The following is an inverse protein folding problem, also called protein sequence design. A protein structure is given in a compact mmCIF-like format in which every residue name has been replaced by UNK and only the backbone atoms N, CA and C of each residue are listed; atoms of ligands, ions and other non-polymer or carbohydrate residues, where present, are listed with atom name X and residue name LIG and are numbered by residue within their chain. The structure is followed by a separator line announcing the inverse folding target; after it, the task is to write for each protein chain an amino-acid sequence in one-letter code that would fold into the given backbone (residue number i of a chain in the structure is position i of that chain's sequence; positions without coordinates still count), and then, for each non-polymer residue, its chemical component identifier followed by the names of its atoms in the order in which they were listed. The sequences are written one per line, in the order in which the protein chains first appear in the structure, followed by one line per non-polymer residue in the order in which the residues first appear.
data_IF_052898761453
#
_entry.id   IF_052898761453
#
_cell.length_a   1.000
_cell.length_b   1.000
_cell.length_c   1.000
_cell.angle_alpha   90.00
_cell.angle_beta   90.00
_cell.angle_gamma   90.00
#
_symmetry.space_group_name_H-M   'P 1'
#
loop_
_entity.id
_entity.type
_entity.pdbx_description
1 polymer ?
#
# COMPACT_ATOMS: atom_id res chain seq x y z
N UNK A 1 -7.01 -13.59 3.94
CA UNK A 1 -7.00 -12.18 4.41
C UNK A 1 -7.71 -11.34 4.87
N UNK A 2 -9.13 -11.73 5.87
CA UNK A 2 -10.18 -11.52 6.66
C UNK A 2 -10.02 -11.34 8.15
N UNK A 3 -8.77 -12.50 8.52
CA UNK A 3 -8.22 -12.17 9.69
C UNK A 3 -7.95 -11.12 9.99
N UNK A 4 -8.22 -10.07 10.81
CA UNK A 4 -7.43 -8.50 11.35
C UNK A 4 -6.48 -8.82 12.38
N UNK A 5 -5.41 -9.60 11.38
CA UNK A 5 -4.18 -10.05 12.33
C UNK A 5 -3.36 -8.33 12.30
N UNK A 6 -3.11 -8.40 13.44
CA UNK A 6 -1.68 -7.56 13.23
C UNK A 6 -0.23 -7.42 12.77
N UNK A 7 -0.04 -6.29 11.76
CA UNK A 7 0.98 -6.38 10.78
C UNK A 7 2.21 -7.22 11.44
N UNK A 8 2.69 -7.47 12.52
CA UNK A 8 3.49 -7.73 13.25
C UNK A 8 3.08 -9.50 13.49
N UNK A 9 1.77 -10.05 12.84
CA UNK A 9 1.95 -11.64 13.05
C UNK A 9 2.50 -12.37 12.10
N UNK A 10 3.51 -13.49 12.50
CA UNK A 10 4.09 -13.94 12.01
C UNK A 10 3.88 -14.37 10.20
N UNK A 11 2.14 -15.22 10.51
CA UNK A 11 1.53 -15.81 9.40
C UNK A 11 1.86 -14.46 8.25
N UNK A 12 1.38 -13.30 8.61
CA UNK A 12 0.93 -12.04 7.96
C UNK A 12 2.88 -11.62 7.44
N UNK A 13 3.34 -11.85 8.60
CA UNK A 13 4.77 -11.55 7.78
C UNK A 13 5.53 -12.30 7.08
N UNK A 14 5.60 -13.51 7.29
CA UNK A 14 5.60 -14.41 6.60
C UNK A 14 5.24 -14.49 4.67
N UNK A 15 4.25 -14.19 4.90
CA UNK A 15 3.08 -13.80 3.43
C UNK A 15 3.86 -12.66 2.53
N UNK A 16 4.54 -11.70 2.92
CA UNK A 16 4.71 -10.35 2.54
C UNK A 16 6.34 -10.79 2.51
N UNK A 17 7.16 -11.33 3.40
CA UNK A 17 8.35 -12.21 2.41
C UNK A 17 8.26 -12.55 1.78
N UNK A 18 7.33 -13.89 1.70
CA UNK A 18 7.43 -14.84 0.27
C UNK A 18 7.11 -13.48 -1.13
N UNK A 19 6.26 -12.63 -1.00
CA UNK A 19 6.11 -11.68 -2.03
C UNK A 19 7.24 -10.96 -2.42
N UNK A 20 7.78 -10.52 -1.33
CA UNK A 20 8.72 -9.65 -1.13
C UNK A 20 10.27 -10.28 -2.00
N UNK A 21 10.24 -11.73 -1.53
CA UNK A 21 11.34 -12.38 -2.61
C UNK A 21 11.04 -13.25 -3.34
N UNK A 22 10.00 -13.10 -3.80
CA UNK A 22 9.58 -13.73 -5.16
C UNK A 22 9.32 -12.51 -6.39
N UNK A 23 9.00 -11.24 -5.46
CA UNK A 23 8.71 -9.83 -6.72
C UNK A 23 9.91 -9.40 -6.01
N UNK A 24 10.61 -8.43 -7.83
CA UNK A 24 11.93 -8.18 -7.62
C UNK A 24 11.34 -6.27 -7.10
N UNK A 25 11.42 -6.09 -6.22
CA UNK A 25 10.11 -5.17 -5.11
C UNK A 25 11.98 -4.33 -5.20
N UNK A 26 11.82 -2.67 -5.81
CA UNK A 26 12.12 -2.02 -5.69
C UNK A 26 12.23 -0.98 -4.40
N UNK A 27 11.30 -0.79 -3.78
CA UNK A 27 10.72 0.34 -3.03
C UNK A 27 9.76 -0.68 -2.46
N UNK A 28 9.07 -0.25 -1.14
CA UNK A 28 8.51 -0.92 -0.39
C UNK A 28 7.93 0.69 0.51
N UNK A 29 6.57 0.91 -0.02
CA UNK A 29 5.68 2.01 0.54
C UNK A 29 5.17 1.41 1.88
N UNK A 30 5.38 2.23 3.08
CA UNK A 30 4.48 1.78 4.50
C UNK A 30 4.21 3.06 4.77
N UNK A 31 2.46 2.86 5.24
CA UNK A 31 1.73 3.54 5.52
C UNK A 31 1.89 3.49 7.15
N UNK A 32 2.73 4.66 7.69
CA UNK A 32 2.97 4.92 9.34
C UNK A 32 2.76 6.37 9.50
N UNK A 33 1.72 6.20 9.98
CA UNK A 33 0.87 7.98 10.11
C UNK A 33 1.50 8.25 11.58
N UNK A 34 2.20 7.25 12.20
CA UNK A 34 2.48 7.98 13.83
C UNK A 34 3.63 8.73 13.76
N UNK A 35 4.91 7.61 12.79
CA UNK A 35 6.23 8.24 12.55
C UNK A 35 6.34 7.89 10.39
N UNK A 36 6.61 9.16 9.99
CA UNK A 36 7.01 9.25 8.78
C UNK A 36 9.11 9.62 8.96
N UNK A 37 9.60 9.56 9.91
CA UNK A 37 10.80 9.43 10.16
C UNK A 37 11.68 8.22 10.43
N UNK A 38 10.78 6.82 10.03
CA UNK A 38 11.25 5.50 10.00
C UNK A 38 11.36 4.89 11.24
N UNK A 39 10.77 5.89 12.09
CA UNK A 39 10.79 4.98 13.69
C UNK A 39 9.43 4.76 14.59
N UNK A 40 8.75 4.51 13.55
CA UNK A 40 7.19 3.86 13.63
C UNK A 40 7.57 2.75 13.49
N UNK A 41 6.49 1.80 14.45
CA UNK A 41 6.35 0.61 14.50
C UNK A 41 6.31 -0.53 13.66
N UNK A 42 5.67 0.15 12.50
CA UNK A 42 5.59 -0.89 11.44
C UNK A 42 6.78 -0.79 10.72
N UNK A 43 7.02 0.25 10.20
CA UNK A 43 8.09 0.98 9.71
C UNK A 43 9.87 0.11 10.26
N UNK A 44 9.64 -0.12 11.78
CA UNK A 44 10.56 -0.53 12.35
C UNK A 44 10.52 -2.53 11.60
N UNK A 45 9.37 -3.10 12.00
CA UNK A 45 8.94 -4.29 11.83
C UNK A 45 8.98 -4.52 10.09
N UNK A 46 9.32 -3.92 9.24
CA UNK A 46 9.66 -4.29 7.94
C UNK A 46 11.41 -4.33 7.55
N UNK A 47 11.71 -3.26 8.91
CA UNK A 47 12.87 -3.37 8.78
C UNK A 47 13.58 -4.13 8.80
N UNK A 48 12.94 -5.18 10.09
CA UNK A 48 13.69 -6.07 10.90
C UNK A 48 13.47 -7.32 9.77
N UNK A 49 12.01 -7.21 9.07
CA UNK A 49 11.72 -8.20 7.96
C UNK A 49 12.74 -8.13 6.91
N UNK A 50 13.43 -7.21 5.91
CA UNK A 50 14.51 -7.13 5.25
C UNK A 50 16.02 -7.81 5.83
N UNK A 51 16.09 -7.20 7.14
CA UNK A 51 17.74 -7.46 7.92
C UNK A 51 17.51 -9.38 7.67
N UNK A 52 16.50 -9.76 7.31
CA UNK A 52 16.44 -11.49 7.43
C UNK A 52 16.18 -12.25 6.13
N UNK A 53 16.47 -10.88 5.08
CA UNK A 53 16.30 -11.39 3.68
C UNK A 53 17.46 -11.27 2.82
N UNK A 54 18.04 -12.27 1.88
CA UNK A 54 18.80 -11.80 0.95
C UNK A 54 18.08 -11.06 -0.08
N UNK A 55 17.18 -10.09 -0.31
CA UNK A 55 17.31 -9.18 -1.31
C UNK A 55 16.83 -7.58 -0.61
N UNK A 56 17.68 -7.09 -1.30
CA UNK A 56 17.78 -5.38 -0.56
C UNK A 56 16.64 -4.48 -1.67
N UNK A 57 15.81 -3.93 -0.84
CA UNK A 57 14.83 -2.96 -1.22
C UNK A 57 14.48 -1.62 -0.20
N UNK A 58 14.33 -0.59 -0.85
CA UNK A 58 14.30 0.89 -0.34
C UNK A 58 12.66 0.58 0.63
N UNK A 59 12.87 0.98 1.94
CA UNK A 59 11.78 0.92 2.73
C UNK A 59 11.36 2.63 3.23
N UNK A 60 10.31 3.29 2.64
CA UNK A 60 9.67 4.57 2.47
C UNK A 60 8.51 4.36 3.47
N UNK A 61 8.79 5.37 4.22
CA UNK A 61 7.73 5.67 5.29
C UNK A 61 7.16 6.92 4.72
N UNK A 62 5.11 6.63 4.75
CA UNK A 62 4.65 7.75 4.10
C UNK A 62 3.26 7.99 5.25
N UNK A 63 3.14 9.05 5.00
CA UNK A 63 1.46 9.60 5.78
C UNK A 63 0.52 10.30 4.82
N UNK A 64 -0.35 9.87 4.19
CA UNK A 64 -0.96 10.19 3.21
C UNK A 64 -1.90 11.65 4.10
N UNK A 65 -2.15 12.52 3.49
CA UNK A 65 -2.76 13.97 4.43
C UNK A 65 -4.04 14.02 3.48
N UNK A 66 -4.06 13.76 2.30
CA UNK A 66 -5.52 14.10 1.60
C UNK A 66 -6.38 13.42 1.90
N UNK A 67 -7.77 13.53 1.54
CA UNK A 67 -8.74 12.41 1.81
C UNK A 67 -8.86 11.01 1.29
N UNK A 68 -9.21 10.50 2.08
CA UNK A 68 -9.55 9.08 1.14
C UNK A 68 -10.12 8.51 -0.26
N UNK A 69 -11.09 9.49 0.00
CA UNK A 69 -12.15 9.23 -1.34
C UNK A 69 -11.31 10.09 -2.34
N UNK A 70 -10.75 11.33 -2.11
CA UNK A 70 -10.34 11.90 -3.29
C UNK A 70 -8.72 10.94 -3.64
N UNK A 71 -7.98 10.27 -2.75
CA UNK A 71 -7.02 9.11 -3.42
C UNK A 71 -7.48 8.76 -4.50
N UNK A 72 -8.58 7.68 -3.84
CA UNK A 72 -9.34 6.41 -4.22
C UNK A 72 -10.04 6.82 -5.85
N UNK A 73 -10.54 7.78 -5.78
CA UNK A 73 -11.09 8.06 -7.07
C UNK A 73 -9.70 8.68 -8.12
N UNK A 74 -9.08 8.60 -8.06
CA UNK A 74 -7.36 8.67 -8.41
C UNK A 74 -7.44 7.40 -9.64
N UNK A 75 -7.75 6.16 -8.90
CA UNK A 75 -8.01 5.02 -9.83
C UNK A 75 -9.14 4.70 -10.73
N UNK A 76 -10.13 5.68 -11.23
CA UNK A 76 -11.21 5.47 -11.78
C UNK A 76 -10.62 5.67 -13.31
N UNK A 77 -9.55 6.64 -13.48
CA UNK A 77 -9.08 6.93 -15.01
C UNK A 77 -8.15 5.68 -15.14
N UNK A 78 -7.18 5.18 -14.65
CA UNK A 78 -6.31 4.25 -15.02
C UNK A 78 -7.18 2.61 -14.79
N UNK A 79 -8.19 2.44 -14.01
CA UNK A 79 -8.56 1.04 -14.32
C UNK A 79 -9.73 1.28 -15.59
N UNK A 80 -10.25 2.23 -15.88
CA UNK A 80 -11.60 1.92 -16.54
C UNK A 80 -10.53 2.00 -18.03
N UNK A 81 -9.42 3.50 -18.40
CA UNK A 81 -8.66 3.09 -19.21
C UNK A 81 -7.61 1.83 -19.48
N UNK A 82 -7.57 0.72 -18.83
CA UNK A 82 -6.94 -0.53 -18.30
C UNK A 82 -5.20 0.14 -18.43
N UNK A 83 -5.10 1.29 -18.14
CA UNK A 83 -3.54 1.53 -17.88
C UNK A 83 -3.30 1.21 -16.65
N UNK A 84 -4.10 0.43 -16.12
CA UNK A 84 -3.99 -0.28 -14.36
C UNK A 84 -4.58 -1.94 -14.62
N UNK A 85 -4.20 -2.55 -14.58
CA UNK A 85 -4.69 -4.33 -14.64
C UNK A 85 -4.52 -4.95 -13.49
N UNK A 86 -5.20 -5.14 -12.36
CA UNK A 86 -5.32 -6.18 -11.40
C UNK A 86 -4.76 -7.51 -11.75
N UNK A 87 -3.64 -8.09 -11.59
CA UNK A 87 -3.39 -9.81 -12.21
C UNK A 87 -4.21 -10.69 -11.04
N UNK A 88 -4.66 -12.03 -11.86
CA UNK A 88 -5.50 -13.68 -11.14
C UNK A 88 -5.26 -13.63 -10.27
N UNK A 89 -3.93 -13.59 -9.71
CA UNK A 89 -2.98 -13.83 -8.33
C UNK A 89 -3.31 -13.41 -7.60
N UNK A 90 -4.38 -12.44 -7.63
CA UNK A 90 -4.83 -11.13 -6.55
C UNK A 90 -5.64 -12.11 -5.98
N UNK A 91 -5.73 -11.77 -4.15
CA UNK A 91 -6.80 -12.31 -3.64
C UNK A 91 -8.48 -11.93 -4.10
N UNK A 92 -9.06 -12.54 -3.86
CA UNK A 92 -10.63 -12.38 -4.78
C UNK A 92 -11.42 -11.73 -3.67
N UNK A 93 -11.42 -11.40 -2.69
CA UNK A 93 -11.62 -10.62 -1.59
C UNK A 93 -10.96 -9.05 -2.06
N UNK A 94 -9.57 -8.92 -1.53
CA UNK A 94 -9.25 -7.46 -2.59
C UNK A 94 -10.12 -7.02 -3.76
N UNK A 95 -10.04 -8.51 -4.97
CA UNK A 95 -10.97 -7.82 -5.90
C UNK A 95 -12.11 -7.58 -5.87
N UNK A 96 -12.83 -8.22 -5.09
CA UNK A 96 -14.56 -7.75 -4.65
C UNK A 96 -14.29 -6.40 -3.46
N UNK A 97 -13.37 -6.48 -3.27
CA UNK A 97 -13.69 -4.74 -2.26
C UNK A 97 -13.03 -3.71 -3.33
N UNK A 98 -12.27 -3.60 -4.04
CA UNK A 98 -12.09 -2.72 -5.43
C UNK A 98 -14.02 -3.15 -5.82
N UNK A 99 -14.36 -3.73 -6.48
CA UNK A 99 -15.52 -3.74 -7.41
C UNK A 99 -16.89 -3.35 -6.17
N UNK A 100 -16.43 -3.69 -5.22
CA UNK A 100 -18.06 -3.52 -3.99
C UNK A 100 -17.59 -1.76 -3.58
N UNK A 101 -16.54 -1.06 -3.86
CA UNK A 101 -16.70 0.22 -2.96
C UNK A 101 -17.09 1.04 -3.58
N UNK A 102 -18.27 1.66 -2.89
CA UNK A 102 -19.17 2.61 -3.05
C UNK A 102 -18.88 4.43 -2.34
N UNK A 103 -17.83 4.73 -1.68
CA UNK A 103 -17.61 5.84 -1.07
C UNK A 103 -18.68 5.88 0.08
N UNK A 104 -19.44 4.73 0.52
CA UNK A 104 -20.32 5.05 1.36
C UNK A 104 -20.06 4.72 3.35
N UNK A 105 -18.59 4.51 3.31
CA UNK A 105 -18.27 4.25 4.97
C UNK A 105 -18.25 2.64 4.96
N UNK A 106 -19.40 1.85 3.93
CA UNK A 106 -20.09 0.69 4.63
C UNK A 106 -18.89 -0.44 4.16
N UNK A 107 -17.91 -0.40 3.31
CA UNK A 107 -17.42 -1.91 2.53
C UNK A 107 -15.87 -1.02 3.13
N UNK A 108 -14.73 -2.17 3.43
CA UNK A 108 -13.38 -2.32 3.12
C UNK A 108 -13.14 -1.79 2.14
N UNK A 109 -11.51 -0.89 2.77
CA UNK A 109 -11.29 -0.04 1.42
C UNK A 109 -9.79 0.08 1.71
N UNK A 110 -9.24 -1.15 2.19
CA UNK A 110 -7.96 -0.89 2.71
C UNK A 110 -6.69 -1.14 1.60
N UNK A 111 -7.20 -2.32 0.80
CA UNK A 111 -6.26 -2.40 -0.45
C UNK A 111 -7.03 -0.96 -1.69
N UNK A 112 -7.96 -0.75 -1.71
CA UNK A 112 -8.15 0.43 -2.11
C UNK A 112 -7.97 1.57 -2.52
N UNK A 113 -7.07 2.09 -0.94
CA UNK A 113 -6.74 3.17 -0.58
C UNK A 113 -5.61 3.17 -0.29
N UNK A 114 -4.61 1.68 -0.38
CA UNK A 114 -3.30 1.29 -0.58
C UNK A 114 -2.27 1.32 -1.63
N UNK A 115 -3.77 0.99 -2.89
CA UNK A 115 -3.55 0.54 -4.46
C UNK A 115 -3.51 2.41 -4.87
N UNK A 116 -4.47 3.12 -4.10
CA UNK A 116 -4.28 4.22 -4.60
C UNK A 116 -3.30 5.48 -4.18
N UNK A 117 -2.67 5.23 -3.60
CA UNK A 117 -1.73 6.16 -2.45
C UNK A 117 -0.24 5.09 -3.23
N UNK A 118 -0.31 4.14 -3.48
CA UNK A 118 1.08 3.47 -4.68
C UNK A 118 0.73 4.02 -5.80
N UNK A 119 -0.37 4.37 -6.67
CA UNK A 119 -0.68 4.67 -7.57
C UNK A 119 -0.31 6.33 -7.91
N UNK A 120 -0.61 7.32 -6.78
CA UNK A 120 -0.41 8.50 -6.92
C UNK A 120 1.19 8.76 -6.72
N UNK A 121 1.91 7.71 -5.88
CA UNK A 121 3.72 7.66 -5.36
C UNK A 121 4.05 7.09 -6.33
N UNK A 122 3.44 6.80 -7.67
CA UNK A 122 4.23 6.56 -9.01
C UNK A 122 4.37 7.49 -9.93
N UNK A 123 2.98 8.25 -9.96
CA UNK A 123 2.26 8.79 -11.60
C UNK A 123 2.40 10.71 -11.00
N UNK A 124 2.40 11.00 -10.18
CA UNK A 124 2.42 12.09 -9.72
C UNK A 124 4.19 12.94 -9.56
N UNK A 125 4.10 14.10 -9.79
CA UNK A 125 5.65 15.03 -9.76
C UNK A 125 5.61 15.31 -7.80
N UNK A 126 7.07 15.36 -8.03
CA UNK A 126 7.32 15.81 -6.50
C UNK A 126 5.97 17.02 -6.07
N UNK A 127 5.71 18.07 -6.86
CA UNK A 127 5.09 19.01 -5.79
C UNK A 127 3.27 18.93 -5.95
N UNK A 128 2.58 17.94 -7.00
CA UNK A 128 1.54 17.37 -6.67
C UNK A 128 1.70 16.57 -5.46
N UNK A 129 2.47 15.69 -5.55
CA UNK A 129 2.46 14.99 -4.20
C UNK A 129 2.57 15.28 -2.79
N UNK A 130 3.24 16.37 -2.75
CA UNK A 130 3.38 16.95 -1.28
C UNK A 130 1.93 17.62 -0.68
N UNK A 131 1.36 17.65 -1.86
CA UNK A 131 -0.43 18.17 -1.66
C UNK A 131 -1.17 16.86 -0.86
N UNK A 132 -0.52 15.40 -1.51
CA UNK A 132 -1.18 14.00 -0.58
C UNK A 132 -0.33 13.89 0.36
N UNK A 133 0.81 14.15 0.59
CA UNK A 133 1.67 12.95 1.61
C UNK A 133 2.42 14.20 2.31
N UNK A 134 2.60 14.69 3.81
CA UNK A 134 3.37 14.97 4.57
C UNK A 134 5.26 14.77 4.32
N UNK A 135 5.48 13.51 3.85
CA UNK A 135 7.27 13.44 3.63
C UNK A 135 7.15 12.36 2.58
N UNK A 136 8.02 12.11 1.75
CA UNK A 136 8.09 11.14 0.66
C UNK A 136 9.81 11.91 0.42
#
# INVERSE_FOLDING_TARGET
FQEKLPASDPRVLNTIKTILENLNVHTLYIEDRDNTTGQGSITKTFTVLRAHMNHYYRIAPIKPISNKFTRIATLIGPITSSNLSILDFSSKSAISDIYKYKGDGKSDDDSLDSLSALYMLLTLDKRALKAHFTKI
#
